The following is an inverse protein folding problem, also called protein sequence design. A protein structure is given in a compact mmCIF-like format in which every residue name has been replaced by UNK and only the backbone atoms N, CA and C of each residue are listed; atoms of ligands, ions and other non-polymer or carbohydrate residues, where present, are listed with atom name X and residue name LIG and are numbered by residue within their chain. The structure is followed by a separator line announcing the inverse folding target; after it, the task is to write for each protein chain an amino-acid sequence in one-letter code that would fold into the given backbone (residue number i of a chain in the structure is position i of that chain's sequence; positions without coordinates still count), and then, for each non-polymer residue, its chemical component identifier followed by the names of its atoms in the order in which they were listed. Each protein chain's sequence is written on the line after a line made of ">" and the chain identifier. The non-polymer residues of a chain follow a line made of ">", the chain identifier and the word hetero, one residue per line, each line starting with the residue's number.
data_IF_058403448763
#
_entry.id   IF_058403448763
#
_cell.length_a   1.000
_cell.length_b   1.000
_cell.length_c   1.000
_cell.angle_alpha   90.00
_cell.angle_beta   90.00
_cell.angle_gamma   90.00
#
_symmetry.space_group_name_H-M   'P 1'
#
loop_
_entity.id
_entity.type
_entity.pdbx_description
1 polymer ?
#
# COMPACT_ATOMS: atom_id res chain seq x y z
N UNK A 1 2.49 49.37 11.27
CA UNK A 1 1.45 48.99 11.14
C UNK A 1 0.90 48.88 9.56
N UNK A 2 1.61 47.07 9.32
CA UNK A 2 1.18 46.45 8.02
C UNK A 2 0.63 45.26 8.67
N UNK A 3 -0.41 44.95 8.18
CA UNK A 3 -1.39 43.43 8.37
C UNK A 3 -1.14 42.72 7.03
N UNK A 4 -0.12 42.05 6.98
CA UNK A 4 -0.19 40.97 5.64
C UNK A 4 -1.46 40.34 6.17
N UNK A 5 -2.59 40.12 4.73
CA UNK A 5 -3.70 39.55 4.87
C UNK A 5 -3.22 38.20 4.68
N UNK A 6 -2.83 37.42 5.09
CA UNK A 6 -3.03 35.61 4.68
C UNK A 6 -4.40 35.76 4.31
N UNK A 7 -4.26 35.51 2.64
CA UNK A 7 -4.72 34.68 1.36
C UNK A 7 -5.51 33.78 2.21
N UNK A 8 -6.73 33.59 2.91
CA UNK A 8 -7.27 32.51 2.91
C UNK A 8 -7.45 31.71 1.86
N UNK A 9 -6.21 30.35 1.15
CA UNK A 9 -7.27 29.70 0.36
C UNK A 9 -7.69 29.06 0.48
N UNK A 10 -8.98 29.31 -0.42
CA UNK A 10 -10.33 28.63 -0.23
C UNK A 10 -10.44 27.22 -0.88
N UNK A 11 -9.11 26.15 -0.52
CA UNK A 11 -10.22 24.94 -0.60
C UNK A 11 -9.92 24.21 0.51
N UNK A 12 -10.88 23.95 1.30
CA UNK A 12 -11.08 23.39 2.74
C UNK A 12 -10.77 21.79 2.22
N UNK A 13 -11.15 21.34 1.24
CA UNK A 13 -11.67 20.11 0.80
C UNK A 13 -10.94 19.09 0.82
N UNK A 14 -11.44 18.28 1.44
CA UNK A 14 -10.60 16.86 2.73
C UNK A 14 -10.94 15.68 1.84
N UNK A 15 -10.48 14.61 1.19
CA UNK A 15 -10.21 13.37 0.81
C UNK A 15 -10.03 12.70 2.09
N UNK A 16 -11.20 11.47 2.22
CA UNK A 16 -11.61 10.32 2.97
C UNK A 16 -11.10 9.11 2.69
N UNK A 17 -10.56 8.55 2.80
CA UNK A 17 -9.78 7.36 1.96
C UNK A 17 -10.14 5.87 3.23
N UNK A 18 -11.16 4.96 3.38
CA UNK A 18 -11.13 3.82 4.30
C UNK A 18 -10.81 2.68 3.80
N UNK A 19 -9.81 1.44 4.04
CA UNK A 19 -9.14 0.39 3.89
C UNK A 19 -10.20 -0.74 4.06
N UNK A 20 -10.42 -2.15 4.21
CA UNK A 20 -11.33 -2.89 4.03
C UNK A 20 -11.67 -3.12 5.54
N UNK A 21 -11.11 -3.23 6.13
CA UNK A 21 -11.40 -3.54 8.07
C UNK A 21 -12.18 -2.16 8.31
N UNK A 22 -12.17 -1.09 7.71
CA UNK A 22 -13.28 -0.18 7.86
C UNK A 22 -14.27 0.19 7.53
N UNK A 23 -14.68 -0.65 6.41
CA UNK A 23 -16.04 -1.45 5.73
C UNK A 23 -15.98 -2.38 5.59
N UNK A 24 -15.46 -3.69 6.64
CA UNK A 24 -15.94 -5.16 6.50
C UNK A 24 -17.79 -5.30 6.51
N UNK A 25 -17.93 -4.16 7.51
CA UNK A 25 -19.49 -5.09 8.07
C UNK A 25 -20.27 -3.76 8.18
N UNK A 26 -21.22 -3.92 8.20
CA UNK A 26 -22.14 -2.75 8.59
C UNK A 26 -21.78 -1.61 10.40
N UNK A 27 -21.22 -2.08 11.28
CA UNK A 27 -21.09 -1.27 12.03
C UNK A 27 -19.60 -0.71 12.15
N UNK A 28 -18.63 -1.31 10.69
CA UNK A 28 -17.55 -0.47 10.86
C UNK A 28 -17.79 0.51 9.52
N UNK A 29 -18.56 0.09 8.83
CA UNK A 29 -19.57 0.86 7.81
C UNK A 29 -20.01 2.08 8.81
N UNK A 30 -21.00 2.08 9.20
CA UNK A 30 -21.41 2.83 10.46
C UNK A 30 -20.34 3.73 11.23
N UNK A 31 -19.44 3.54 11.76
CA UNK A 31 -18.18 4.18 12.19
C UNK A 31 -17.45 4.91 11.36
N UNK A 32 -17.38 4.49 10.33
CA UNK A 32 -16.49 5.28 9.22
C UNK A 32 -17.55 6.69 9.02
N UNK A 33 -18.58 6.29 8.69
CA UNK A 33 -19.94 7.23 8.15
C UNK A 33 -19.46 8.54 9.21
N UNK A 34 -19.56 8.19 10.48
CA UNK A 34 -19.17 9.21 11.41
C UNK A 34 -17.67 9.96 11.77
N UNK A 35 -16.60 9.30 11.22
CA UNK A 35 -15.81 9.71 10.70
C UNK A 35 -16.22 10.89 9.98
N UNK A 36 -16.60 10.45 8.91
CA UNK A 36 -16.66 11.20 7.61
C UNK A 36 -17.65 12.34 8.25
N UNK A 37 -18.56 12.29 8.96
CA UNK A 37 -19.61 13.47 9.35
C UNK A 37 -18.96 14.50 10.53
N UNK A 38 -18.27 13.35 10.83
CA UNK A 38 -17.22 14.47 11.82
C UNK A 38 -16.44 15.62 11.14
N UNK A 39 -16.37 15.55 10.43
CA UNK A 39 -15.11 16.88 9.24
C UNK A 39 -16.02 17.24 8.51
N UNK A 40 -16.78 18.57 8.68
CA UNK A 40 -17.41 18.97 7.08
C UNK A 40 -16.68 19.15 5.98
N UNK A 41 -15.20 19.15 5.84
CA UNK A 41 -14.53 19.39 4.90
C UNK A 41 -14.01 18.08 4.11
N UNK A 42 -14.70 17.29 4.74
CA UNK A 42 -14.49 15.56 3.55
C UNK A 42 -15.92 15.29 2.77
N UNK A 43 -15.21 16.09 1.39
CA UNK A 43 -16.24 15.57 0.29
C UNK A 43 -16.48 15.06 -0.65
N UNK A 44 -15.25 14.35 -1.01
CA UNK A 44 -15.19 13.02 -1.35
C UNK A 44 -14.59 11.45 -0.50
N UNK A 45 -15.32 10.35 -0.64
CA UNK A 45 -14.72 9.12 0.42
C UNK A 45 -14.57 8.47 -0.92
N UNK A 46 -13.58 7.69 -0.59
CA UNK A 46 -12.68 7.01 -1.33
C UNK A 46 -12.92 5.66 -0.73
N UNK A 47 -13.60 4.26 -0.85
CA UNK A 47 -13.35 2.93 -0.43
C UNK A 47 -12.99 1.69 -1.31
N UNK A 48 -12.24 0.62 -0.48
CA UNK A 48 -11.72 -0.43 -0.76
C UNK A 48 -12.92 -1.11 -0.66
N UNK A 49 -12.81 -2.46 -1.05
CA UNK A 49 -13.95 -3.91 -1.27
C UNK A 49 -14.03 -4.09 0.29
N UNK A 50 -15.18 -4.78 0.81
CA UNK A 50 -14.94 -5.07 2.40
C UNK A 50 -13.98 -6.30 2.49
N UNK A 51 -13.58 -6.11 4.03
CA UNK A 51 -12.44 -6.93 3.95
C UNK A 51 -12.64 -8.43 3.63
N UNK A 52 -11.94 -9.27 3.19
CA UNK A 52 -11.82 -10.65 2.80
C UNK A 52 -12.44 -10.43 1.32
N UNK A 53 -12.99 -9.51 0.27
CA UNK A 53 -14.40 -10.31 -0.49
C UNK A 53 -12.73 -10.07 -1.75
N UNK A 54 -11.76 -8.83 -1.41
CA UNK A 54 -11.00 -9.01 -2.43
C UNK A 54 -10.35 -10.41 -2.75
N UNK A 55 -9.92 -11.09 -1.58
CA UNK A 55 -9.47 -12.45 -1.74
C UNK A 55 -10.30 -13.38 -2.58
N UNK A 56 -11.41 -13.29 -2.23
CA UNK A 56 -12.34 -14.16 -2.78
C UNK A 56 -12.78 -14.19 -4.15
N UNK A 57 -12.60 -13.04 -4.48
CA UNK A 57 -13.10 -12.60 -6.08
C UNK A 57 -11.18 -12.80 -7.16
N UNK A 58 -10.49 -12.52 -6.17
CA UNK A 58 -8.89 -13.32 -6.93
C UNK A 58 -9.02 -14.52 -7.16
N UNK A 59 -9.63 -15.36 -5.78
CA UNK A 59 -9.91 -16.92 -6.12
C UNK A 59 -10.67 -17.39 -6.81
N UNK A 60 -11.62 -16.75 -7.13
CA UNK A 60 -12.69 -16.68 -8.63
C UNK A 60 -11.94 -16.68 -9.49
N UNK A 61 -11.17 -15.92 -10.07
CA UNK A 61 -10.75 -14.96 -11.42
C UNK A 61 -9.41 -16.28 -11.63
N UNK A 62 -9.02 -17.04 -10.57
CA UNK A 62 -7.77 -18.08 -11.20
C UNK A 62 -8.61 -18.98 -11.46
N UNK A 63 -9.65 -18.98 -11.69
CA UNK A 63 -10.63 -20.57 -12.48
C UNK A 63 -11.22 -21.26 -11.42
N UNK A 64 -11.17 -21.62 -10.49
CA UNK A 64 -11.71 -22.39 -9.68
C UNK A 64 -12.67 -23.64 -10.48
N UNK A 65 -12.95 -25.03 -9.44
CA UNK A 65 -13.92 -26.26 -9.67
C UNK A 65 -14.68 -25.48 -9.02
N UNK A 66 -15.96 -26.03 -9.88
CA UNK A 66 -16.90 -25.72 -9.56
C UNK A 66 -17.50 -25.61 -7.75
N UNK A 67 -17.19 -26.81 -6.89
CA UNK A 67 -17.60 -26.82 -6.14
C UNK A 67 -16.93 -25.61 -4.79
N UNK A 68 -15.78 -25.43 -5.02
CA UNK A 68 -15.04 -24.40 -4.30
C UNK A 68 -15.37 -23.09 -5.04
N UNK A 69 -15.82 -22.72 -6.46
CA UNK A 69 -16.22 -21.23 -6.55
C UNK A 69 -17.71 -20.95 -6.55
N UNK A 70 -18.52 -22.14 -5.96
CA UNK A 70 -20.10 -21.90 -5.61
C UNK A 70 -19.94 -21.61 -3.82
N UNK A 71 -18.69 -22.21 -3.16
CA UNK A 71 -18.12 -22.03 -1.54
C UNK A 71 -18.18 -20.43 -1.47
N UNK A 72 -17.39 -19.86 -2.39
CA UNK A 72 -16.62 -18.63 -2.49
C UNK A 72 -17.93 -17.32 -2.76
N UNK A 73 -18.12 -17.78 -3.94
CA UNK A 73 -19.69 -17.09 -4.31
C UNK A 73 -20.85 -16.99 -2.89
N UNK A 74 -20.92 -17.87 -2.45
CA UNK A 74 -21.67 -18.09 -0.90
C UNK A 74 -21.10 -17.32 0.05
N UNK A 75 -20.11 -17.12 0.43
CA UNK A 75 -18.85 -16.29 1.22
C UNK A 75 -19.07 -14.76 0.62
N UNK A 76 -19.02 -14.51 -0.27
CA UNK A 76 -19.41 -13.05 -1.01
C UNK A 76 -20.28 -12.83 -0.57
N UNK A 77 -21.42 -13.59 -0.96
CA UNK A 77 -23.13 -13.38 -0.76
C UNK A 77 -23.33 -13.04 0.99
N UNK A 78 -22.85 -13.88 1.32
CA UNK A 78 -23.07 -13.92 2.85
C UNK A 78 -22.32 -12.59 3.97
N UNK A 79 -21.23 -12.31 2.95
CA UNK A 79 -21.07 -11.19 3.69
C UNK A 79 -21.51 -9.60 3.19
N UNK A 80 -21.97 -9.64 2.07
CA UNK A 80 -22.73 -8.30 1.59
C UNK A 80 -23.83 -8.32 2.02
N UNK A 81 -24.97 -9.52 2.30
CA UNK A 81 -26.44 -9.76 2.87
C UNK A 81 -26.23 -9.24 4.61
N UNK A 82 -25.21 -9.86 5.24
CA UNK A 82 -25.16 -9.39 6.03
C UNK A 82 -25.18 -8.01 6.69
N UNK A 83 -24.73 -6.99 5.59
CA UNK A 83 -24.55 -5.64 5.98
C UNK A 83 -25.92 -4.96 5.69
N UNK A 84 -26.61 -6.04 4.19
CA UNK A 84 -27.98 -5.36 4.08
C UNK A 84 -28.94 -5.66 4.82
N UNK A 85 -29.11 -7.02 5.74
CA UNK A 85 -29.61 -7.02 6.71
C UNK A 85 -30.27 -6.45 7.57
N UNK A 86 -29.14 -5.50 8.08
CA UNK A 86 -29.25 -4.67 9.32
C UNK A 86 -29.77 -3.27 8.67
N UNK A 87 -29.66 -3.00 7.48
CA UNK A 87 -30.47 -1.75 6.39
C UNK A 87 -32.02 -1.64 7.15
N UNK A 88 -32.73 -0.29 7.00
CA UNK A 88 -34.00 -0.45 7.49
C UNK A 88 -35.01 -0.19 6.18
N UNK A 89 -34.39 0.05 4.86
CA UNK A 89 -34.46 -0.28 3.39
C UNK A 89 -33.97 -0.80 2.59
N UNK A 90 -34.22 -1.92 2.27
CA UNK A 90 -33.32 -3.04 1.98
C UNK A 90 -33.55 -3.66 0.08
N UNK A 91 -34.75 -3.40 -0.28
CA UNK A 91 -35.33 -3.52 -1.42
C UNK A 91 -34.49 -2.94 -2.72
N UNK A 92 -34.17 -2.09 -3.05
CA UNK A 92 -33.31 -1.46 -3.56
C UNK A 92 -31.55 -1.64 -3.81
N UNK A 93 -31.00 -1.63 -2.62
CA UNK A 93 -29.72 -1.96 -2.44
C UNK A 93 -29.61 -3.19 -2.52
N UNK A 94 -30.70 -4.43 -2.59
CA UNK A 94 -30.45 -5.69 -2.40
C UNK A 94 -30.94 -6.20 -4.05
N UNK A 95 -31.22 -5.39 -5.20
CA UNK A 95 -31.78 -5.79 -6.12
C UNK A 95 -30.53 -5.43 -7.10
N UNK A 96 -29.51 -4.59 -6.45
CA UNK A 96 -28.62 -4.12 -7.39
C UNK A 96 -27.24 -4.75 -6.77
N UNK A 97 -27.02 -5.13 -5.65
CA UNK A 97 -26.15 -5.82 -5.21
C UNK A 97 -26.47 -7.81 -5.41
N UNK A 98 -27.79 -8.02 -5.74
CA UNK A 98 -27.81 -9.10 -6.67
C UNK A 98 -27.39 -9.37 -7.60
N UNK A 99 -27.80 -7.87 -8.49
CA UNK A 99 -27.65 -8.45 -10.17
C UNK A 99 -26.05 -7.92 -9.64
N UNK A 100 -25.03 -7.54 -9.13
CA UNK A 100 -23.73 -7.41 -9.28
C UNK A 100 -23.25 -8.77 -9.21
N UNK A 101 -23.69 -9.81 -7.61
CA UNK A 101 -23.35 -11.04 -7.76
C UNK A 101 -24.09 -12.13 -8.55
N UNK A 102 -24.77 -11.80 -9.45
CA UNK A 102 -24.98 -12.67 -11.11
C UNK A 102 -24.02 -12.21 -12.04
N UNK A 103 -23.50 -11.06 -12.06
CA UNK A 103 -22.13 -10.88 -12.71
C UNK A 103 -21.21 -11.74 -12.17
N UNK A 104 -20.68 -11.41 -11.11
CA UNK A 104 -19.28 -12.05 -10.59
C UNK A 104 -19.61 -13.41 -10.29
N UNK A 105 -20.88 -14.21 -10.78
CA UNK A 105 -21.24 -15.40 -11.22
C UNK A 105 -20.72 -15.87 -12.42
N UNK A 106 -21.42 -15.08 -13.11
CA UNK A 106 -20.98 -15.11 -14.55
C UNK A 106 -19.25 -15.05 -14.90
N UNK A 107 -18.98 -14.22 -14.48
CA UNK A 107 -17.57 -13.99 -14.63
C UNK A 107 -16.53 -14.93 -14.52
N UNK A 108 -16.80 -15.59 -12.92
CA UNK A 108 -16.55 -16.69 -12.37
C UNK A 108 -16.59 -18.31 -12.93
N UNK A 109 -17.48 -18.29 -13.70
CA UNK A 109 -17.62 -19.38 -14.84
C UNK A 109 -16.71 -19.29 -16.18
N UNK A 110 -16.69 -17.73 -16.41
CA UNK A 110 -15.88 -17.62 -17.75
C UNK A 110 -14.27 -18.00 -17.13
N UNK A 111 -13.91 -17.53 -15.97
CA UNK A 111 -12.75 -17.68 -15.20
C UNK A 111 -12.56 -19.21 -15.42
N UNK A 112 -13.41 -20.25 -15.07
CA UNK A 112 -13.44 -21.84 -14.90
C UNK A 112 -12.92 -22.23 -16.20
N UNK A 113 -13.37 -21.28 -17.76
CA UNK A 113 -13.08 -22.12 -18.94
C UNK A 113 -11.82 -21.42 -19.63
N UNK A 114 -11.17 -20.29 -19.40
CA UNK A 114 -10.17 -19.42 -19.71
C UNK A 114 -9.54 -18.51 -18.81
N UNK A 115 -8.63 -17.91 -17.56
CA UNK A 115 -8.07 -16.97 -17.32
C UNK A 115 -7.53 -16.10 -18.23
N UNK A 116 -7.60 -14.70 -17.78
CA UNK A 116 -7.49 -13.13 -18.20
C UNK A 116 -6.86 -12.59 -17.57
N UNK A 117 -5.86 -11.63 -17.28
CA UNK A 117 -5.93 -10.47 -16.44
C UNK A 117 -6.73 -9.25 -16.80
N UNK A 118 -7.61 -8.92 -17.61
CA UNK A 118 -8.50 -8.20 -18.29
C UNK A 118 -9.71 -9.00 -17.69
N UNK A 119 -9.96 -10.49 -17.23
CA UNK A 119 -11.56 -10.93 -16.75
C UNK A 119 -10.80 -10.59 -15.42
N UNK A 120 -9.56 -10.58 -14.77
CA UNK A 120 -9.84 -10.61 -13.08
C UNK A 120 -9.83 -9.34 -12.76
N UNK A 121 -9.52 -8.07 -13.80
CA UNK A 121 -9.44 -6.69 -13.17
C UNK A 121 -11.41 -6.31 -13.14
N UNK A 122 -12.11 -7.26 -14.39
CA UNK A 122 -13.37 -7.32 -14.01
C UNK A 122 -14.09 -7.74 -12.93
N UNK A 123 -13.53 -8.62 -12.65
CA UNK A 123 -14.05 -9.50 -11.55
C UNK A 123 -13.84 -8.77 -9.97
N UNK A 124 -12.89 -8.31 -9.57
CA UNK A 124 -11.95 -8.22 -8.72
C UNK A 124 -12.93 -6.68 -8.57
N UNK A 125 -12.94 -5.78 -9.29
CA UNK A 125 -13.43 -4.68 -9.14
C UNK A 125 -14.92 -4.40 -8.64
N UNK A 126 -15.94 -5.75 -8.59
CA UNK A 126 -16.73 -5.68 -8.05
C UNK A 126 -17.43 -5.67 -6.30
N UNK A 127 -15.90 -5.84 -5.49
CA UNK A 127 -15.61 -5.96 -4.50
C UNK A 127 -16.06 -4.23 -4.29
N UNK A 128 -15.09 -3.31 -4.98
CA UNK A 128 -15.24 -1.70 -4.39
C UNK A 128 -16.64 -1.17 -5.26
N UNK A 129 -17.15 -1.94 -6.33
CA UNK A 129 -18.26 -1.19 -6.59
C UNK A 129 -19.60 -1.40 -5.54
N UNK A 130 -19.29 -3.00 -5.06
CA UNK A 130 -20.46 -3.31 -3.90
C UNK A 130 -20.30 -2.17 -2.27
N UNK A 131 -19.29 -2.23 -2.18
CA UNK A 131 -18.71 -1.46 -0.72
C UNK A 131 -19.13 -0.38 -0.56
N UNK A 132 -19.29 0.09 -1.75
CA UNK A 132 -19.44 1.86 -2.17
C UNK A 132 -21.09 2.17 -2.38
N UNK A 133 -21.34 1.44 -2.74
CA UNK A 133 -23.12 1.14 -2.94
C UNK A 133 -23.76 1.24 -1.99
N UNK A 134 -23.32 -0.01 -0.90
CA UNK A 134 -23.96 0.02 0.55
C UNK A 134 -23.12 1.23 1.67
N UNK A 135 -22.26 1.69 1.31
CA UNK A 135 -21.84 2.58 2.21
C UNK A 135 -22.60 3.92 1.51
N UNK A 136 -23.45 4.58 0.48
CA UNK A 136 -24.05 5.08 0.16
C UNK A 136 -25.64 5.26 0.65
N UNK A 137 -26.01 4.02 0.55
CA UNK A 137 -27.07 3.95 1.17
C UNK A 137 -27.17 3.81 2.74
N UNK A 138 -26.13 3.53 3.73
CA UNK A 138 -25.85 4.04 4.74
C UNK A 138 -26.14 5.09 5.20
N UNK A 139 -25.19 6.30 4.43
CA UNK A 139 -25.22 7.35 4.70
C UNK A 139 -26.73 7.95 3.99
N UNK A 140 -27.42 7.53 3.06
CA UNK A 140 -28.80 8.04 2.81
C UNK A 140 -29.66 7.88 3.53
N UNK A 141 -29.55 6.92 4.68
CA UNK A 141 -30.53 6.45 5.57
C UNK A 141 -30.29 6.90 7.00
N UNK A 142 -29.03 7.84 7.12
CA UNK A 142 -29.23 8.96 7.96
C UNK A 142 -29.03 10.06 7.47
N UNK A 143 -29.95 10.47 6.51
CA UNK A 143 -30.39 11.35 5.80
C UNK A 143 -29.23 12.16 5.59
N UNK A 144 -28.05 11.86 5.09
CA UNK A 144 -26.59 12.44 4.45
C UNK A 144 -27.28 12.60 2.80
N UNK A 145 -26.89 13.53 2.48
CA UNK A 145 -27.07 14.08 0.78
C UNK A 145 -25.60 12.97 0.59
N UNK A 146 -25.66 11.87 -0.01
CA UNK A 146 -24.20 11.51 -0.64
C UNK A 146 -25.00 10.45 -2.37
N UNK A 147 -23.73 10.48 -3.01
CA UNK A 147 -23.96 10.69 -4.21
C UNK A 147 -22.86 9.48 -4.37
N UNK A 148 -23.33 7.93 -5.11
CA UNK A 148 -22.88 7.47 -5.76
C UNK A 148 -21.72 7.74 -6.91
N UNK A 149 -20.35 8.11 -7.11
CA UNK A 149 -19.98 8.03 -8.64
C UNK A 149 -18.70 6.95 -8.95
N UNK A 150 -18.95 6.48 -10.00
CA UNK A 150 -18.05 5.31 -10.73
C UNK A 150 -16.57 6.27 -10.89
N UNK A 151 -15.97 5.85 -10.36
CA UNK A 151 -14.02 6.33 -10.70
C UNK A 151 -13.88 6.56 -12.00
N UNK A 152 -14.38 5.26 -12.62
CA UNK A 152 -13.83 4.53 -14.44
C UNK A 152 -14.11 5.48 -15.15
N UNK A 153 -15.05 6.69 -14.91
CA UNK A 153 -15.35 7.52 -15.63
C UNK A 153 -14.48 8.24 -15.87
N UNK A 154 -13.39 8.80 -15.01
CA UNK A 154 -12.35 9.74 -14.56
C UNK A 154 -11.13 9.32 -14.96
N UNK A 155 -10.71 8.04 -14.27
CA UNK A 155 -9.76 6.89 -13.95
C UNK A 155 -9.31 6.35 -14.74
N UNK A 156 -9.28 6.90 -16.20
CA UNK A 156 -8.12 6.64 -17.31
C UNK A 156 -6.84 6.10 -17.17
N UNK A 157 -6.67 4.91 -17.85
CA UNK A 157 -5.08 4.49 -17.89
C UNK A 157 -4.93 3.74 -19.04
N UNK A 158 -3.84 3.02 -19.04
CA UNK A 158 -3.58 2.45 -20.20
C UNK A 158 -4.21 0.59 -19.89
N UNK A 159 -3.84 0.02 -20.98
CA UNK A 159 -4.55 -1.88 -20.56
C UNK A 159 -3.51 -2.52 -20.27
N UNK A 160 -2.12 -2.37 -19.17
CA UNK A 160 -1.60 -3.50 -18.40
C UNK A 160 -2.89 -3.25 -17.38
N UNK A 161 -3.48 -4.59 -17.59
CA UNK A 161 -4.20 -5.01 -16.26
C UNK A 161 -3.39 -5.75 -15.18
N UNK A 162 -3.80 -5.25 -13.88
CA UNK A 162 -3.59 -5.81 -13.04
C UNK A 162 -2.92 -4.65 -12.00
N UNK A 163 -2.07 -3.74 -12.91
CA UNK A 163 -1.30 -2.63 -12.53
C UNK A 163 -1.24 -1.43 -13.60
N UNK A 164 -2.15 -1.05 -14.16
CA UNK A 164 -2.89 -0.05 -14.94
C UNK A 164 -2.12 1.27 -14.73
N UNK A 165 -1.90 1.78 -15.29
CA UNK A 165 -0.98 3.50 -15.25
C UNK A 165 -2.15 4.28 -15.76
N UNK A 166 -2.30 5.55 -14.92
CA UNK A 166 -3.09 6.29 -14.95
C UNK A 166 -2.85 7.21 -15.78
N UNK A 167 -3.60 7.92 -16.84
CA UNK A 167 -3.32 9.17 -17.73
C UNK A 167 -3.62 10.29 -16.64
N UNK A 168 -2.56 10.99 -16.52
CA UNK A 168 -2.83 11.62 -15.18
C UNK A 168 -3.23 13.29 -15.81
N UNK A 169 -3.47 13.51 -17.25
CA UNK A 169 -3.73 14.37 -17.92
C UNK A 169 -5.57 14.35 -17.65
N UNK A 170 -5.91 13.45 -18.35
CA UNK A 170 -6.95 12.97 -19.01
C UNK A 170 -7.75 13.25 -17.98
N UNK A 171 -7.16 12.22 -16.54
CA UNK A 171 -7.84 11.96 -15.03
C UNK A 171 -7.68 13.47 -14.49
N UNK A 172 -6.99 14.81 -14.59
CA UNK A 172 -7.20 16.16 -14.03
C UNK A 172 -8.60 16.71 -14.93
N UNK A 173 -8.48 16.88 -16.05
CA UNK A 173 -9.33 17.07 -16.94
C UNK A 173 -10.54 16.72 -16.59
N UNK A 174 -11.50 15.02 -16.57
CA UNK A 174 -12.28 14.56 -15.93
C UNK A 174 -12.51 15.14 -14.32
N UNK A 175 -11.64 14.99 -13.96
CA UNK A 175 -11.92 15.16 -12.62
C UNK A 175 -12.54 16.70 -12.31
N UNK A 176 -12.01 17.65 -13.07
CA UNK A 176 -12.34 19.27 -12.82
C UNK A 176 -13.43 19.48 -13.40
N UNK A 177 -14.43 18.63 -14.86
CA UNK A 177 -15.57 18.70 -15.57
C UNK A 177 -16.37 17.49 -14.87
N UNK A 178 -16.29 16.36 -14.39
CA UNK A 178 -17.47 15.53 -13.80
C UNK A 178 -17.18 15.27 -12.54
N UNK A 179 -16.49 15.73 -11.50
CA UNK A 179 -16.36 15.09 -10.00
C UNK A 179 -16.52 16.58 -9.57
N UNK A 180 -15.27 17.09 -9.77
CA UNK A 180 -15.37 19.02 -9.04
C UNK A 180 -17.24 19.33 -8.61
N UNK A 181 -17.31 19.39 -10.24
CA UNK A 181 -19.29 20.35 -9.82
C UNK A 181 -20.22 19.55 -8.53
N UNK A 182 -20.07 17.95 -8.74
CA UNK A 182 -20.76 17.63 -7.71
C UNK A 182 -20.52 17.72 -6.20
N UNK A 183 -18.82 18.20 -5.78
CA UNK A 183 -19.10 18.05 -4.46
C UNK A 183 -19.78 19.57 -4.00
N UNK A 184 -20.32 20.53 -4.80
CA UNK A 184 -20.89 21.44 -3.70
C UNK A 184 -22.65 20.86 -4.03
N UNK A 185 -22.91 19.35 -4.53
CA UNK A 185 -24.29 19.50 -4.10
C UNK A 185 -24.39 18.52 -2.74
N UNK A 186 -23.09 17.78 -2.30
CA UNK A 186 -23.30 16.45 -1.11
C UNK A 186 -21.70 15.99 -1.34
N UNK A 187 -21.79 15.07 -0.35
CA UNK A 187 -20.41 13.75 0.10
C UNK A 187 -20.69 12.95 -1.36
N UNK A 188 -19.36 12.99 -2.35
CA UNK A 188 -19.38 11.87 -3.44
C UNK A 188 -18.77 11.26 -2.62
N UNK A 189 -19.14 9.51 -3.18
CA UNK A 189 -18.40 8.45 -2.51
C UNK A 189 -18.20 7.54 -3.69
N UNK A 190 -17.02 7.35 -3.80
CA UNK A 190 -16.42 6.30 -5.15
C UNK A 190 -15.53 5.02 -4.57
N UNK A 191 -15.14 4.80 -5.97
CA UNK A 191 -14.43 3.19 -5.66
C UNK A 191 -12.96 4.15 -5.60
N UNK A 192 -11.98 3.05 -4.57
CA UNK A 192 -10.44 3.27 -4.84
C UNK A 192 -10.00 1.87 -6.20
N UNK A 193 -9.05 2.22 -6.08
CA UNK A 193 -8.19 0.87 -6.70
C UNK A 193 -8.65 0.41 -7.87
N UNK A 194 -9.37 1.03 -8.60
CA UNK A 194 -10.41 0.68 -10.25
C UNK A 194 -9.88 2.07 -10.86
N UNK A 195 -10.04 1.35 -12.66
CA UNK A 195 -10.04 2.27 -13.37
C UNK A 195 -10.41 1.73 -14.84
N UNK A 196 -10.78 2.47 -16.25
CA UNK A 196 -10.53 1.99 -17.35
C UNK A 196 -10.28 2.35 -18.49
N UNK A 197 -9.20 1.19 -19.15
CA UNK A 197 -8.65 1.76 -20.29
C UNK A 197 -9.44 2.30 -21.33
N UNK A 198 -9.12 2.75 -22.60
CA UNK A 198 -9.56 3.42 -23.60
C UNK A 198 -10.79 2.51 -24.02
N UNK A 199 -10.85 1.25 -24.22
CA UNK A 199 -12.19 0.58 -24.63
C UNK A 199 -13.60 0.53 -24.05
N UNK A 200 -13.23 0.98 -22.55
CA UNK A 200 -13.92 1.02 -21.43
C UNK A 200 -13.82 -0.47 -20.45
N UNK A 201 -13.00 -0.95 -20.93
CA UNK A 201 -12.46 -2.44 -20.04
C UNK A 201 -12.04 -1.81 -18.47
N UNK A 202 -12.76 -2.18 -17.71
CA UNK A 202 -11.91 -2.19 -16.32
C UNK A 202 -10.85 -2.71 -16.13
N UNK A 203 -9.87 -1.70 -15.29
CA UNK A 203 -8.79 -2.41 -14.95
C UNK A 203 -8.54 -2.08 -13.84
N UNK A 204 -6.97 -2.40 -13.02
CA UNK A 204 -6.96 -1.93 -11.41
C UNK A 204 -5.33 -1.50 -11.53
N UNK A 205 -5.46 -0.77 -10.43
CA UNK A 205 -3.86 0.20 -10.16
C UNK A 205 -3.13 -1.03 -9.45
N UNK A 206 -3.36 -1.70 -9.20
CA UNK A 206 -2.60 -2.71 -8.20
C UNK A 206 -1.95 -2.26 -6.81
N UNK A 207 -1.10 -3.01 -6.29
CA UNK A 207 -1.12 -2.86 -4.43
C UNK A 207 -0.98 -1.45 -4.19
N UNK A 208 -2.06 -1.18 -3.06
CA UNK A 208 -2.00 0.06 -2.53
C UNK A 208 -3.36 1.16 -3.29
N UNK A 209 -3.84 0.54 -4.32
CA UNK A 209 -4.20 1.07 -5.40
C UNK A 209 -5.95 2.42 -5.00
N UNK A 210 -6.17 1.55 -3.74
CA UNK A 210 -7.59 2.58 -2.96
C UNK A 210 -6.62 4.14 -2.47
N UNK A 211 -5.58 3.94 -2.40
CA UNK A 211 -4.82 5.09 -1.42
C UNK A 211 -4.45 5.83 -2.47
N UNK A 212 -3.74 5.05 -3.50
CA UNK A 212 -3.64 5.64 -4.75
C UNK A 212 -4.18 6.20 -5.65
N UNK A 213 -5.45 6.01 -5.92
CA UNK A 213 -6.38 6.87 -5.75
C UNK A 213 -6.83 8.07 -5.10
N UNK A 214 -7.12 8.15 -4.46
CA UNK A 214 -7.04 8.89 -3.05
C UNK A 214 -6.07 9.83 -3.28
N UNK A 215 -4.88 9.54 -3.81
CA UNK A 215 -3.81 10.32 -3.55
C UNK A 215 -4.16 11.14 -5.02
N UNK A 216 -4.51 10.38 -6.15
CA UNK A 216 -4.60 11.21 -7.36
C UNK A 216 -5.81 12.05 -7.51
N UNK A 217 -6.56 11.43 -7.16
CA UNK A 217 -8.18 12.37 -7.15
C UNK A 217 -7.50 13.97 -6.16
N UNK A 218 -6.82 13.91 -5.26
CA UNK A 218 -6.72 14.49 -4.13
C UNK A 218 -5.89 15.78 -5.17
N UNK A 219 -4.80 15.34 -5.88
CA UNK A 219 -4.09 16.13 -6.84
C UNK A 219 -4.99 16.70 -7.97
N UNK A 220 -5.82 16.07 -8.31
CA UNK A 220 -6.80 16.36 -9.86
C UNK A 220 -7.56 17.51 -8.52
N UNK A 221 -7.63 17.58 -7.66
CA UNK A 221 -8.86 18.60 -7.18
C UNK A 221 -8.10 19.69 -6.19
N UNK A 222 -6.73 19.52 -6.31
CA UNK A 222 -6.28 20.39 -5.22
C UNK A 222 -6.61 20.24 -4.12
N UNK A 223 -6.47 19.52 -3.17
CA UNK A 223 -7.35 19.17 -2.03
C UNK A 223 -6.35 19.58 -0.93
N UNK A 224 -6.91 20.48 0.57
CA UNK A 224 -6.32 21.04 1.69
C UNK A 224 -5.49 19.51 2.20
N UNK A 225 -6.30 18.19 2.23
CA UNK A 225 -5.80 17.11 2.95
C UNK A 225 -6.24 15.86 2.15
N UNK A 226 -5.54 14.70 2.31
CA UNK A 226 -5.91 13.04 2.21
C UNK A 226 -5.85 12.45 3.33
N UNK A 227 -7.25 12.26 3.88
CA UNK A 227 -7.10 11.24 4.84
C UNK A 227 -7.11 10.09 4.82
N UNK A 228 -6.35 9.23 5.27
CA UNK A 228 -6.08 7.64 5.34
C UNK A 228 -6.24 6.81 6.05
N UNK A 229 -8.10 6.50 6.43
CA UNK A 229 -8.54 5.56 7.74
C UNK A 229 -8.32 4.08 7.10
N UNK A 230 -7.64 3.34 8.22
CA UNK A 230 -6.86 2.02 8.51
C UNK A 230 -7.66 1.30 10.12
N UNK A 231 -6.58 0.30 10.57
CA UNK A 231 -7.23 0.18 11.56
C UNK A 231 -6.18 0.05 12.48
N UNK A 232 -4.87 0.88 12.34
CA UNK A 232 -4.01 1.63 12.99
C UNK A 232 -3.83 3.21 13.48
N UNK A 233 -3.68 3.55 14.83
CA UNK A 233 -4.03 4.94 14.98
C UNK A 233 -2.75 5.62 14.72
N UNK A 234 -1.79 5.08 13.30
CA UNK A 234 -0.92 6.37 13.05
C UNK A 234 0.15 5.32 12.71
N UNK A 235 1.60 6.07 12.40
CA UNK A 235 2.69 5.61 12.26
C UNK A 235 3.22 5.46 13.33
N UNK A 236 4.33 4.75 13.66
CA UNK A 236 4.79 4.22 15.18
C UNK A 236 6.30 4.50 15.00
N UNK A 237 7.31 5.05 15.78
CA UNK A 237 8.56 4.24 15.97
C UNK A 237 9.39 3.08 15.50
N UNK A 238 8.51 1.86 16.06
CA UNK A 238 8.44 0.23 15.41
C UNK A 238 7.17 -0.10 15.76
N UNK A 239 7.14 -1.44 15.04
CA UNK A 239 5.65 -2.16 15.41
C UNK A 239 5.54 -2.63 16.90
N UNK A 240 3.88 -1.86 17.19
CA UNK A 240 3.91 -1.91 18.98
C UNK A 240 3.73 -3.36 19.02
N UNK A 241 3.55 -4.49 18.65
CA UNK A 241 3.50 -5.67 18.46
C UNK A 241 4.84 -6.34 18.63
N UNK A 242 5.82 -5.62 18.59
CA UNK A 242 6.89 -6.21 19.14
C UNK A 242 7.63 -5.78 19.64
N UNK A 243 7.73 -4.61 19.92
CA UNK A 243 8.00 -3.93 20.50
C UNK A 243 7.04 -2.53 21.43
N UNK A 244 6.09 -2.76 22.99
CA UNK A 244 5.14 -2.54 23.14
C UNK A 244 5.46 -0.77 24.13
N UNK A 245 6.36 -0.46 23.85
CA UNK A 245 6.91 0.79 24.42
C UNK A 245 7.25 1.85 22.81
N UNK A 246 7.03 1.37 22.35
CA UNK A 246 6.55 1.95 20.90
C UNK A 246 5.68 3.29 21.06
N UNK A 247 6.25 4.36 20.33
CA UNK A 247 5.82 5.59 20.30
C UNK A 247 4.96 5.92 18.95
N UNK A 248 3.80 7.00 18.89
CA UNK A 248 3.62 7.19 17.93
C UNK A 248 4.31 8.63 17.35
N UNK A 249 3.69 8.77 16.04
CA UNK A 249 4.86 9.90 15.28
C UNK A 249 3.47 10.79 15.24
N UNK A 250 3.74 12.25 15.62
CA UNK A 250 2.75 12.88 15.07
C UNK A 250 2.57 13.48 14.18
N UNK A 251 4.04 13.72 13.61
CA UNK A 251 4.67 14.27 12.05
C UNK A 251 5.40 13.27 11.53
N UNK A 252 5.63 13.73 10.71
CA UNK A 252 6.53 12.40 9.61
C UNK A 252 6.56 13.41 8.14
N UNK A 253 7.77 13.22 8.13
CA UNK A 253 8.00 13.68 6.51
C UNK A 253 7.99 12.63 4.99
N UNK A 254 7.28 12.81 4.08
CA UNK A 254 7.21 12.03 3.39
C UNK A 254 8.42 10.93 2.82
N UNK A 255 9.19 11.60 2.84
CA UNK A 255 11.12 10.67 2.63
C UNK A 255 10.55 9.51 3.88
N UNK A 256 10.52 9.93 5.12
CA UNK A 256 10.35 9.32 5.99
C UNK A 256 9.87 8.23 6.43
N UNK A 257 8.64 8.48 5.44
CA UNK A 257 7.07 7.32 5.56
C UNK A 257 7.51 6.51 4.13
N UNK A 258 8.43 7.21 3.55
CA UNK A 258 8.60 5.91 2.04
C UNK A 258 9.36 5.63 2.35
N UNK A 259 10.34 5.45 3.33
CA UNK A 259 11.76 4.58 3.63
C UNK A 259 10.92 3.79 4.40
N UNK A 260 10.45 4.01 5.53
CA UNK A 260 9.55 2.71 6.36
C UNK A 260 8.65 2.05 5.34
N UNK A 261 8.06 2.71 4.52
CA UNK A 261 6.94 1.80 3.59
C UNK A 261 7.74 0.90 3.08
N UNK A 262 8.64 1.15 2.40
CA UNK A 262 9.64 0.43 1.44
C UNK A 262 10.38 -0.71 2.11
N UNK A 263 10.50 -0.74 3.61
CA UNK A 263 11.42 -1.55 4.70
C UNK A 263 10.39 -2.30 5.68
N UNK A 264 8.93 -2.10 5.30
CA UNK A 264 8.02 -3.01 5.92
C UNK A 264 7.06 -2.72 6.24
N UNK A 265 6.81 -1.24 6.76
CA UNK A 265 5.85 -0.60 7.61
C UNK A 265 4.66 -0.76 6.82
N UNK A 266 3.53 -1.24 6.76
CA UNK A 266 2.64 -1.63 6.18
C UNK A 266 1.73 -0.38 6.01
N UNK A 267 1.80 0.80 6.96
CA UNK A 267 0.94 1.60 6.75
C UNK A 267 0.19 2.33 5.41
N UNK A 268 1.49 2.54 4.90
CA UNK A 268 1.14 3.52 3.45
C UNK A 268 2.15 2.56 2.39
N UNK A 269 1.72 2.72 1.15
CA UNK A 269 2.81 1.99 0.25
C UNK A 269 3.13 3.17 -0.68
N UNK A 270 4.83 3.15 -0.76
CA UNK A 270 5.13 4.34 -1.50
C UNK A 270 4.95 4.92 -2.32
N UNK A 271 4.04 4.02 -3.67
CA UNK A 271 3.88 4.34 -4.71
C UNK A 271 2.49 5.75 -4.97
N UNK A 272 1.52 5.10 -3.35
CA UNK A 272 0.82 6.62 -2.79
C UNK A 272 1.10 7.74 -2.80
N UNK A 273 2.36 7.63 -2.23
CA UNK A 273 2.98 9.07 -1.83
C UNK A 273 2.95 9.86 -2.76
N UNK A 274 3.23 9.76 -3.95
CA UNK A 274 3.94 10.46 -5.09
C UNK A 274 2.67 11.54 -5.64
N UNK A 275 1.81 11.56 -5.99
CA UNK A 275 0.97 12.99 -5.68
C UNK A 275 0.89 13.72 -5.00
N UNK A 276 0.67 12.73 -3.85
CA UNK A 276 0.59 14.32 -2.60
C UNK A 276 1.79 14.93 -2.37
N UNK A 277 2.79 13.83 -2.66
CA UNK A 277 4.37 14.56 -2.67
C UNK A 277 4.55 15.97 -3.33
N UNK A 278 3.90 15.40 -4.64
CA UNK A 278 4.17 16.73 -5.76
C UNK A 278 3.39 17.63 -6.06
N UNK A 279 2.18 17.82 -5.10
CA UNK A 279 1.78 18.68 -4.62
C UNK A 279 1.14 19.29 -3.50
N UNK A 280 2.55 19.27 -2.84
CA UNK A 280 2.36 19.50 -1.62
C UNK A 280 1.80 19.40 -0.50
N UNK A 281 0.40 17.95 -0.78
CA UNK A 281 -0.64 18.07 -0.02
C UNK A 281 -0.49 17.16 0.94
N UNK A 282 -1.00 16.89 2.41
CA UNK A 282 -0.62 16.40 3.59
C UNK A 282 -1.29 15.44 3.60
N UNK A 283 -0.39 14.23 4.07
CA UNK A 283 -1.55 12.71 4.28
C UNK A 283 -1.51 12.58 5.92
N UNK A 284 -3.24 12.61 6.25
CA UNK A 284 -3.08 12.20 7.58
C UNK A 284 -3.78 10.45 7.47
N UNK A 285 -3.30 9.86 8.48
CA UNK A 285 -3.00 8.74 8.78
C UNK A 285 -3.68 8.44 10.15
N UNK A 286 -5.18 7.60 10.53
CA UNK A 286 -5.83 7.80 11.36
C UNK A 286 -6.46 6.11 11.31
N UNK A 287 -6.56 5.70 13.10
CA UNK A 287 -7.41 4.27 13.30
C UNK A 287 -9.39 4.52 12.70
N UNK A 288 -10.06 4.44 11.70
CA UNK A 288 -11.39 4.14 11.94
C UNK A 288 -11.92 3.41 12.89
N UNK A 289 -11.21 2.80 13.92
CA UNK A 289 -11.76 1.83 14.91
C UNK A 289 -11.57 2.99 16.12
N UNK A 290 -11.19 3.77 16.23
CA UNK A 290 -10.63 4.95 17.46
C UNK A 290 -10.04 5.91 16.75
N UNK A 291 -11.05 6.74 16.24
CA UNK A 291 -10.75 8.03 15.81
C UNK A 291 -9.95 9.30 16.66
N UNK A 292 -10.61 9.28 18.29
CA UNK A 292 -10.16 9.56 19.23
C UNK A 292 -8.90 9.46 19.34
N UNK A 293 -8.17 8.39 19.08
CA UNK A 293 -6.89 8.20 19.31
C UNK A 293 -5.71 8.97 18.48
N UNK A 294 -6.29 10.21 17.70
CA UNK A 294 -5.31 10.86 16.92
C UNK A 294 -5.27 10.10 15.42
N UNK A 295 -3.81 10.78 15.11
CA UNK A 295 -2.98 10.06 14.34
C UNK A 295 -1.43 10.57 13.82
N UNK A 296 -1.21 10.38 12.51
CA UNK A 296 -0.04 10.41 12.15
C UNK A 296 0.21 11.60 10.98
N UNK A 297 0.22 13.11 10.75
CA UNK A 297 0.36 13.63 9.77
C UNK A 297 1.61 13.49 8.78
N UNK A 298 1.75 12.88 7.90
CA UNK A 298 2.59 13.21 6.98
C UNK A 298 2.89 14.16 5.67
N UNK A 299 3.57 14.69 5.52
CA UNK A 299 3.94 16.04 5.04
C UNK A 299 5.29 16.29 4.57
N UNK A 300 5.51 18.06 3.93
CA UNK A 300 6.86 17.66 2.73
C UNK A 300 7.83 18.15 4.29
N UNK A 301 7.59 18.95 5.68
CA UNK A 301 8.56 19.53 6.72
C UNK A 301 7.84 19.61 7.76
N UNK A 302 8.98 18.77 8.70
CA UNK A 302 8.26 19.15 10.08
C UNK A 302 9.59 20.11 10.93
N UNK A 303 9.10 20.68 11.86
CA UNK A 303 10.25 21.24 12.74
C UNK A 303 11.24 20.03 13.57
N UNK A 304 12.40 20.52 13.45
CA UNK A 304 13.17 19.52 13.84
C UNK A 304 13.10 18.03 14.06
N UNK A 305 13.91 17.35 12.78
CA UNK A 305 13.84 16.18 12.44
C UNK A 305 14.73 15.65 13.56
N UNK A 306 14.25 14.94 14.08
CA UNK A 306 14.95 13.75 14.77
C UNK A 306 16.10 12.80 14.00
N UNK A 307 17.41 12.80 14.79
CA UNK A 307 18.32 12.04 13.96
C UNK A 307 18.06 10.78 14.10
N UNK A 308 17.24 10.24 14.53
CA UNK A 308 16.64 8.49 14.61
C UNK A 308 14.78 8.63 14.69
N UNK A 309 14.28 8.10 13.64
CA UNK A 309 12.70 8.02 12.98
C UNK A 309 12.47 7.08 13.70
N UNK A 310 12.12 5.99 12.90
CA UNK A 310 11.67 4.94 13.46
C UNK A 310 12.87 3.37 13.13
N UNK A 311 12.42 2.07 13.57
CA UNK A 311 12.97 1.28 13.08
C UNK A 311 11.46 0.07 12.51
N UNK A 312 12.59 -0.45 11.08
CA UNK A 312 11.25 -0.88 10.35
C UNK A 312 11.78 -2.37 10.29
N UNK A 313 11.35 -3.94 10.34
CA UNK A 313 11.49 -5.11 10.06
C UNK A 313 10.85 -5.63 8.98
N UNK A 314 11.33 -6.19 8.44
CA UNK A 314 11.22 -7.30 7.33
C UNK A 314 11.67 -8.29 7.04
N UNK A 315 10.48 -9.70 7.65
CA UNK A 315 10.76 -11.12 7.53
C UNK A 315 11.39 -11.52 6.25
N UNK A 316 11.59 -12.79 6.75
CA UNK A 316 12.03 -13.75 6.13
C UNK A 316 12.55 -13.47 4.12
N UNK A 317 13.72 -13.21 4.84
CA UNK A 317 14.51 -12.59 3.84
C UNK A 317 15.66 -13.51 3.46
N UNK A 318 15.93 -13.56 2.25
CA UNK A 318 16.80 -14.73 1.41
C UNK A 318 18.26 -14.00 1.03
N UNK A 319 19.11 -14.27 1.19
CA UNK A 319 20.76 -13.48 1.30
C UNK A 319 21.09 -14.16 -0.18
N UNK A 320 21.39 -14.09 -1.13
CA UNK A 320 22.27 -14.86 -2.02
C UNK A 320 23.41 -14.46 -2.40
N UNK A 321 24.27 -15.03 -2.10
CA UNK A 321 26.01 -14.57 -2.46
C UNK A 321 26.57 -15.35 -3.82
N UNK A 322 27.47 -14.27 -4.37
CA UNK A 322 27.86 -14.64 -5.56
C UNK A 322 29.26 -14.89 -5.63
N UNK A 323 30.10 -15.82 -5.83
CA UNK A 323 31.37 -15.61 -5.91
C UNK A 323 31.94 -15.60 -6.83
N UNK A 324 33.00 -15.25 -7.56
CA UNK A 324 33.61 -15.15 -8.69
C UNK A 324 35.21 -14.70 -8.92
N UNK A 325 36.27 -15.66 -8.83
CA UNK A 325 37.31 -14.76 -9.21
C UNK A 325 37.71 -13.86 -10.51
N UNK A 326 36.30 -14.69 -11.44
CA UNK A 326 36.50 -14.21 -12.75
C UNK A 326 35.85 -12.23 -12.92
N UNK A 327 35.51 -12.15 -11.72
CA UNK A 327 35.31 -11.09 -11.22
C UNK A 327 36.07 -9.82 -11.13
N UNK A 328 37.86 -9.96 -10.90
CA UNK A 328 38.60 -9.27 -10.60
C UNK A 328 38.81 -8.80 -12.00
N UNK A 329 39.23 -7.60 -11.96
CA UNK A 329 39.51 -7.04 -13.55
C UNK A 329 38.34 -7.18 -14.47
N UNK A 330 37.26 -7.79 -14.22
CA UNK A 330 36.10 -7.89 -15.43
C UNK A 330 35.46 -6.88 -15.81
N UNK A 331 34.76 -6.59 -16.85
CA UNK A 331 33.89 -5.68 -17.11
C UNK A 331 32.77 -6.79 -17.14
N UNK A 332 31.76 -6.37 -16.75
CA UNK A 332 30.13 -7.17 -17.19
C UNK A 332 29.62 -8.06 -16.09
N UNK A 333 30.45 -8.52 -15.07
CA UNK A 333 29.75 -9.49 -14.23
C UNK A 333 28.78 -9.02 -13.76
N UNK A 334 28.36 -7.86 -13.27
CA UNK A 334 27.45 -7.72 -12.86
C UNK A 334 25.80 -7.63 -13.94
N UNK A 335 26.38 -6.74 -14.68
CA UNK A 335 25.28 -6.68 -15.60
C UNK A 335 24.96 -8.38 -16.40
N UNK A 336 25.49 -9.32 -16.29
CA UNK A 336 25.34 -10.60 -15.95
C UNK A 336 24.25 -11.24 -15.18
N UNK A 337 24.76 -11.09 -14.03
CA UNK A 337 24.08 -11.38 -13.41
C UNK A 337 22.54 -10.77 -12.76
N UNK A 338 22.38 -9.48 -13.12
CA UNK A 338 20.89 -8.88 -13.42
C UNK A 338 20.16 -9.05 -14.36
N UNK A 339 21.04 -9.37 -15.61
CA UNK A 339 20.05 -10.22 -16.42
C UNK A 339 19.69 -11.41 -16.44
N UNK A 340 20.34 -11.88 -15.78
CA UNK A 340 19.93 -13.37 -15.56
C UNK A 340 18.37 -12.86 -14.83
N UNK A 341 18.89 -12.31 -13.56
CA UNK A 341 17.91 -12.36 -12.61
C UNK A 341 16.96 -11.49 -13.33
N UNK A 342 16.75 -10.66 -14.08
CA UNK A 342 15.72 -10.00 -14.74
C UNK A 342 14.75 -10.99 -15.41
N UNK A 343 15.77 -12.13 -16.76
CA UNK A 343 14.98 -13.37 -17.31
C UNK A 343 13.88 -14.28 -16.40
N UNK A 344 14.24 -14.39 -15.29
CA UNK A 344 13.61 -15.13 -14.25
C UNK A 344 12.39 -13.88 -13.36
N UNK A 345 12.32 -12.93 -13.81
CA UNK A 345 11.50 -11.88 -13.07
C UNK A 345 11.63 -11.70 -11.58
N UNK A 346 13.37 -11.53 -11.79
CA UNK A 346 13.80 -12.04 -9.94
C UNK A 346 13.89 -9.70 -9.56
N UNK A 347 13.73 -9.26 -8.72
CA UNK A 347 13.71 -7.96 -8.12
C UNK A 347 14.53 -8.27 -6.69
N UNK A 348 15.60 -6.98 -7.20
CA UNK A 348 16.95 -6.96 -6.02
C UNK A 348 16.48 -5.89 -5.31
N UNK A 349 16.81 -6.25 -3.79
CA UNK A 349 16.04 -5.22 -2.95
C UNK A 349 17.35 -3.92 -2.79
N UNK A 350 18.80 -5.28 -1.75
CA UNK A 350 19.73 -4.34 -1.29
C UNK A 350 21.06 -5.44 -2.14
N UNK A 351 21.98 -4.71 -2.73
CA UNK A 351 22.79 -5.12 -2.81
C UNK A 351 24.19 -4.75 -2.07
N UNK A 352 25.22 -5.30 -2.19
CA UNK A 352 26.60 -5.41 -1.53
C UNK A 352 27.44 -5.87 -2.24
N UNK A 353 28.92 -5.27 -2.61
CA UNK A 353 29.76 -5.80 -3.49
C UNK A 353 31.79 -5.83 -2.91
N UNK A 354 32.22 -6.74 -3.36
CA UNK A 354 33.86 -6.36 -2.81
C UNK A 354 34.21 -6.96 -4.60
N UNK A 355 35.50 -7.07 -4.52
CA UNK A 355 36.16 -7.45 -5.84
C UNK A 355 36.09 -8.71 -6.43
N UNK A 356 35.47 -9.74 -5.46
CA UNK A 356 35.21 -11.07 -5.68
C UNK A 356 33.86 -11.56 -5.41
N UNK A 357 33.42 -10.90 -4.54
CA UNK A 357 31.95 -11.54 -3.99
C UNK A 357 30.75 -10.27 -4.12
N UNK A 358 29.64 -10.99 -4.57
CA UNK A 358 28.17 -9.91 -4.80
C UNK A 358 27.16 -10.28 -3.76
N UNK A 359 26.67 -9.97 -2.71
CA UNK A 359 25.88 -10.37 -1.47
C UNK A 359 24.54 -9.35 -1.94
N UNK A 360 23.33 -9.72 -2.24
CA UNK A 360 22.00 -9.31 -2.73
C UNK A 360 21.20 -9.90 -2.27
N UNK A 361 20.03 -9.27 -1.75
CA UNK A 361 18.37 -9.37 -0.83
C UNK A 361 17.77 -9.56 -2.25
N UNK A 362 16.72 -10.37 -2.16
CA UNK A 362 15.90 -10.49 -3.28
C UNK A 362 14.35 -9.96 -2.85
N UNK A 363 14.18 -9.06 -3.35
CA UNK A 363 12.96 -8.59 -3.49
C UNK A 363 11.46 -9.54 -3.64
N UNK A 364 10.57 -10.07 -2.52
CA UNK A 364 9.62 -10.71 -3.05
C UNK A 364 8.41 -10.20 -3.22
N UNK A 365 8.11 -8.66 -3.22
CA UNK A 365 6.94 -8.16 -3.46
C UNK A 365 7.17 -7.83 -4.90
N UNK A 366 8.64 -7.41 -5.51
CA UNK A 366 8.48 -7.11 -6.86
C UNK A 366 8.60 -8.09 -7.68
N UNK A 367 8.91 -9.25 -7.46
CA UNK A 367 8.66 -10.13 -8.41
C UNK A 367 7.43 -11.06 -8.53
N UNK A 368 7.62 -11.61 -9.60
CA UNK A 368 6.21 -12.06 -10.25
C UNK A 368 6.09 -13.56 -9.90
N UNK A 369 6.79 -14.43 -9.35
CA UNK A 369 6.77 -15.79 -8.46
C UNK A 369 5.62 -15.57 -7.34
N UNK A 370 4.27 -16.11 -8.12
CA UNK A 370 3.44 -16.07 -7.27
C UNK A 370 3.54 -18.07 -6.09
N UNK A 371 3.84 -17.40 -5.09
CA UNK A 371 3.50 -18.69 -3.78
C UNK A 371 4.70 -20.25 -3.84
N UNK A 372 5.16 -20.10 -4.76
CA UNK A 372 7.00 -21.11 -5.09
C UNK A 372 8.10 -19.77 -4.41
N UNK A 373 9.40 -20.57 -3.95
CA UNK A 373 10.32 -20.63 -3.69
C UNK A 373 11.43 -19.02 -4.96
N UNK A 374 11.47 -17.91 -4.39
CA UNK A 374 11.73 -16.91 -5.70
C UNK A 374 13.05 -17.67 -6.41
N UNK A 375 14.07 -18.73 -5.57
CA UNK A 375 15.15 -19.16 -5.97
C UNK A 375 14.69 -20.62 -6.79
N UNK A 376 14.47 -20.47 -8.05
CA UNK A 376 14.08 -21.49 -8.93
C UNK A 376 15.43 -22.22 -9.08
N UNK A 377 15.33 -23.95 -9.19
CA UNK A 377 16.73 -24.94 -9.98
C UNK A 377 17.30 -23.99 -10.98
N UNK A 378 16.55 -23.64 -11.86
CA UNK A 378 16.66 -23.00 -13.13
C UNK A 378 17.41 -21.83 -13.43
N UNK A 379 17.06 -20.91 -11.79
CA UNK A 379 18.07 -19.79 -11.92
C UNK A 379 18.99 -20.12 -10.96
N UNK A 380 19.00 -20.65 -10.36
CA UNK A 380 20.18 -21.08 -9.90
C UNK A 380 20.81 -22.08 -10.35
N UNK A 381 20.72 -22.83 -11.43
CA UNK A 381 21.82 -23.32 -12.55
C UNK A 381 22.61 -22.10 -13.43
N UNK A 382 21.47 -21.71 -13.68
CA UNK A 382 21.97 -19.86 -14.93
C UNK A 382 23.48 -19.66 -13.80
N UNK A 383 22.75 -18.90 -12.88
CA UNK A 383 23.57 -18.37 -11.77
C UNK A 383 24.78 -18.89 -11.87
N UNK A 384 25.12 -20.41 -11.63
CA UNK A 384 26.00 -21.37 -11.28
C UNK A 384 27.09 -21.57 -11.96
N UNK A 385 26.62 -21.51 -13.31
CA UNK A 385 27.42 -21.09 -14.51
C UNK A 385 28.15 -19.90 -14.59
N UNK A 386 27.74 -19.24 -13.87
CA UNK A 386 28.90 -18.08 -13.93
C UNK A 386 29.85 -17.91 -12.66
N UNK A 387 29.37 -18.50 -11.70
CA UNK A 387 29.85 -18.06 -10.31
C UNK A 387 29.88 -19.39 -9.49
N UNK A 388 30.28 -18.78 -8.41
CA UNK A 388 29.65 -19.98 -7.11
C UNK A 388 28.85 -19.37 -6.26
N UNK A 389 27.80 -19.91 -6.20
CA UNK A 389 26.11 -19.78 -5.63
C UNK A 389 26.08 -19.98 -4.50
N UNK A 390 25.87 -19.27 -3.19
CA UNK A 390 25.34 -19.57 -1.72
C UNK A 390 23.99 -18.79 -1.27
N UNK A 391 23.44 -19.21 -0.96
CA UNK A 391 21.99 -19.00 -0.36
C UNK A 391 21.96 -19.31 0.84
N UNK A 392 21.55 -18.43 1.67
CA UNK A 392 21.28 -18.07 3.18
C UNK A 392 19.85 -17.90 3.18
N UNK A 393 18.86 -18.37 4.02
CA UNK A 393 17.69 -18.34 4.57
C UNK A 393 17.29 -17.90 5.89
N UNK A 394 16.14 -17.43 6.09
CA UNK A 394 15.17 -17.28 6.93
C UNK A 394 16.24 -16.14 8.25
N UNK A 395 16.68 -14.99 7.40
CA UNK A 395 16.96 -13.82 7.53
C UNK A 395 15.57 -12.58 7.79
N UNK A 396 16.64 -11.34 8.83
CA UNK A 396 15.19 -10.51 8.52
C UNK A 396 16.50 -9.34 8.44
N UNK A 397 15.34 -8.18 7.51
CA UNK A 397 15.97 -6.76 7.57
C UNK A 397 15.58 -6.07 8.11
N UNK A 398 16.02 -5.23 9.16
CA UNK A 398 15.89 -4.47 9.99
C UNK A 398 17.05 -3.24 9.42
N UNK A 399 15.58 -1.78 9.67
CA UNK A 399 15.88 -0.73 8.74
C UNK A 399 16.18 0.20 10.03
N UNK A 400 16.80 1.30 10.22
CA UNK A 400 17.25 2.20 11.06
C UNK A 400 16.74 3.50 9.73
N UNK A 401 15.51 4.24 10.20
CA UNK A 401 15.33 5.45 9.70
C UNK A 401 15.64 6.96 10.27
N UNK A 402 16.01 7.84 9.36
CA UNK A 402 16.16 9.19 10.18
C UNK A 402 16.48 10.28 9.36
N UNK A 403 17.06 10.91 9.95
CA UNK A 403 17.18 12.11 8.76
C UNK A 403 18.70 12.21 9.10
N UNK A 404 19.41 12.71 7.44
CA UNK A 404 20.27 12.98 7.43
C UNK A 404 21.81 11.56 8.10
N UNK A 405 21.37 10.66 8.14
CA UNK A 405 22.48 9.63 8.56
C UNK A 405 23.63 9.53 8.34
N UNK A 406 24.09 9.37 6.75
CA UNK A 406 24.85 9.28 5.91
C UNK A 406 26.02 10.24 6.47
N UNK A 407 25.68 11.41 6.96
CA UNK A 407 26.21 12.95 7.14
C UNK A 407 26.82 13.10 8.70
N UNK A 408 25.84 12.48 9.48
CA UNK A 408 25.59 13.05 11.22
C UNK A 408 27.14 11.44 11.51
N UNK A 409 28.00 12.10 12.38
CA UNK A 409 29.19 11.43 12.56
C UNK A 409 28.49 10.79 14.16
N UNK A 410 29.29 9.61 14.43
CA UNK A 410 29.26 8.87 15.27
C UNK A 410 27.52 7.63 15.32
N UNK A 411 26.84 7.75 14.46
CA UNK A 411 25.71 7.14 13.91
C UNK A 411 26.08 5.21 13.97
N UNK A 412 27.03 4.93 13.54
CA UNK A 412 27.81 3.49 13.14
C UNK A 412 28.27 3.03 14.63
N UNK A 413 29.12 3.67 15.41
CA UNK A 413 29.20 3.61 16.99
C UNK A 413 28.20 3.61 17.74
N UNK A 414 27.34 4.23 17.53
CA UNK A 414 26.04 4.88 17.84
C UNK A 414 24.88 2.89 18.10
N UNK A 415 25.13 2.40 16.95
CA UNK A 415 23.85 1.81 16.26
C UNK A 415 24.95 0.69 16.46
N UNK A 416 25.93 0.10 15.87
CA UNK A 416 26.75 -0.88 16.08
C UNK A 416 27.32 -1.54 17.58
N UNK A 417 27.32 -0.59 18.31
CA UNK A 417 27.51 -0.70 19.58
C UNK A 417 26.54 -1.25 20.57
N UNK A 418 25.25 -1.03 20.38
CA UNK A 418 24.16 -1.92 20.51
C UNK A 418 23.75 -3.38 20.25
N UNK A 419 24.91 -3.27 18.70
CA UNK A 419 24.40 -4.46 18.36
C UNK A 419 25.39 -5.55 18.43
N UNK A 420 26.78 -5.13 19.30
CA UNK A 420 27.74 -5.70 19.73
C UNK A 420 27.33 -7.76 19.79
N UNK A 421 26.19 -7.99 20.79
CA UNK A 421 25.93 -9.37 20.99
C UNK A 421 24.99 -9.89 19.92
N UNK A 422 24.78 -9.44 18.50
CA UNK A 422 23.93 -10.21 17.62
C UNK A 422 25.39 -10.41 15.89
N UNK A 423 24.48 -11.30 15.94
CA UNK A 423 25.50 -10.86 14.63
C UNK A 423 24.90 -10.48 13.27
N UNK A 424 25.57 -9.75 12.60
CA UNK A 424 25.26 -9.08 11.26
C UNK A 424 25.96 -9.66 10.33
N UNK A 425 24.54 -9.98 8.79
CA UNK A 425 25.03 -10.80 7.85
C UNK A 425 25.77 -10.08 6.90
N UNK A 426 24.64 -8.79 6.55
CA UNK A 426 25.01 -7.69 5.46
C UNK A 426 24.55 -6.33 6.04
N UNK A 427 25.94 -5.26 5.86
CA UNK A 427 25.08 -3.75 6.50
C UNK A 427 24.80 -3.23 4.46
N UNK A 428 23.81 -2.10 4.58
CA UNK A 428 23.78 -1.09 3.58
C UNK A 428 23.91 0.02 4.40
N UNK A 429 25.02 0.99 4.13
CA UNK A 429 24.53 2.31 4.84
C UNK A 429 25.43 2.94 3.76
N UNK A 430 24.79 4.22 3.64
CA UNK A 430 25.35 5.36 2.39
C UNK A 430 24.69 6.10 1.77
N UNK A 431 23.91 4.55 0.88
CA UNK A 431 23.16 4.64 -0.48
C UNK A 431 22.52 5.68 -0.51
N UNK A 432 21.32 5.85 1.16
CA UNK A 432 20.38 6.61 1.20
C UNK A 432 21.16 8.04 2.44
N UNK A 433 20.46 8.74 2.41
CA UNK A 433 20.64 9.86 3.68
C UNK A 433 19.89 9.00 4.64
N UNK A 434 19.09 9.00 4.40
CA UNK A 434 17.65 8.55 5.09
C UNK A 434 17.41 7.07 6.30
N UNK A 435 18.50 5.98 5.91
CA UNK A 435 18.50 4.27 6.31
C UNK A 435 19.63 3.99 6.79
N UNK A 436 19.88 3.19 7.50
CA UNK A 436 20.90 2.50 7.46
C UNK A 436 20.41 0.79 8.03
N UNK A 437 20.61 0.01 6.97
CA UNK A 437 20.10 -1.23 6.96
C UNK A 437 20.66 -2.63 7.19
N UNK A 438 20.20 -3.76 8.02
CA UNK A 438 21.26 -4.58 8.12
C UNK A 438 20.57 -5.65 8.46
N UNK A 439 21.17 -6.98 8.02
CA UNK A 439 21.03 -8.25 7.86
C UNK A 439 20.99 -8.91 9.28
N UNK A 440 20.26 -9.55 9.93
CA UNK A 440 20.21 -10.36 10.97
C UNK A 440 19.29 -12.03 11.05
N UNK A 441 19.71 -13.05 11.81
CA UNK A 441 19.37 -14.06 11.69
C UNK A 441 17.55 -13.68 12.16
N UNK A 442 17.10 -14.26 11.55
CA UNK A 442 15.41 -14.57 11.80
C UNK A 442 14.71 -14.73 13.57
N UNK A 443 15.25 -15.69 13.93
CA UNK A 443 15.30 -15.68 15.39
C UNK A 443 15.56 -14.65 16.61
N UNK A 444 16.49 -13.82 15.70
CA UNK A 444 17.06 -12.67 16.74
C UNK A 444 16.80 -11.42 16.52
N UNK A 445 15.31 -11.30 14.96
CA UNK A 445 15.20 -10.23 14.81
C UNK A 445 14.58 -9.03 15.60
N UNK A 446 13.67 -9.86 16.30
CA UNK A 446 12.55 -9.13 17.35
C UNK A 446 13.68 -8.29 18.76
N UNK A 447 14.45 -9.45 19.34
CA UNK A 447 15.66 -8.91 20.03
C UNK A 447 16.32 -7.74 19.30
N UNK A 448 16.51 -7.68 18.31
CA UNK A 448 17.95 -6.86 18.09
C UNK A 448 16.58 -5.29 17.82
N UNK A 449 15.50 -5.32 17.12
CA UNK A 449 14.14 -4.26 17.47
C UNK A 449 14.17 -3.76 18.94
N UNK A 450 14.04 -4.56 19.53
CA UNK A 450 13.43 -4.03 20.96
C UNK A 450 15.19 -3.54 21.36
N UNK A 451 16.20 -3.97 21.68
CA UNK A 451 17.33 -3.70 22.00
C UNK A 451 17.43 -2.22 21.26
N UNK A 452 17.78 -2.29 20.22
CA UNK A 452 18.04 -0.64 19.25
C UNK A 452 17.10 -0.12 19.60
N UNK A 453 15.44 -0.34 19.70
CA UNK A 453 14.27 0.38 20.48
C UNK A 453 14.58 1.56 21.60
N UNK A 454 15.06 0.49 22.23
CA UNK A 454 15.03 0.87 23.86
C UNK A 454 16.13 2.15 23.84
N UNK A 455 17.71 1.75 22.99
CA UNK A 455 18.65 2.24 23.21
C UNK A 455 18.86 3.66 22.87
N UNK A 456 17.75 3.85 21.21
CA UNK A 456 17.87 5.24 20.44
C UNK A 456 16.32 5.67 20.47
N UNK A 457 15.84 5.10 20.97
CA UNK A 457 14.35 5.68 21.39
C UNK A 457 13.57 5.83 22.79
N UNK A 458 14.28 5.66 23.53
CA UNK A 458 13.91 5.82 25.23
C UNK A 458 14.90 6.64 26.00
#
# INVERSE_FOLDING_TARGET
>A
MSATEVSANANSTVIAKFGGTSVADFDAMNRSADVVLSNPNVRVVVLSASAGITNLLVALAEGQASEMRAENLAKIRQIQYAIIDKLTNQSVIRDEIDRMLDSVTTLSEAAALATSNALTDELVSHGELMSTLLFVEILRQRDVVAEWFDVRKIMRTDDHFGRAQPDFEVLGELTRSQLQPRLEQGLVITQGFIGSEAKGRTTTLGRGGSDYTAALLGEALNVSRIDIWTDVPGIYTTDPRVVPTAKRIDQIMFEEAAEMATFGAKVLHPATLLPAVRSDIPVFVGSSKDPAAGGTLVCNKTENPPLFRALALRRKQTLLKLYSLNMLHARGFLAEVFSILARHNISVDLITTSEVNVALTLDTTGSTSTGDSLLSSALLTELSSLCRVEVEENLSLVALIGNNLSQACGVGKEVFGVLEPFRIRLICYGASSNNLCFLVPGDDAERVVQTLHRSLFE
#
